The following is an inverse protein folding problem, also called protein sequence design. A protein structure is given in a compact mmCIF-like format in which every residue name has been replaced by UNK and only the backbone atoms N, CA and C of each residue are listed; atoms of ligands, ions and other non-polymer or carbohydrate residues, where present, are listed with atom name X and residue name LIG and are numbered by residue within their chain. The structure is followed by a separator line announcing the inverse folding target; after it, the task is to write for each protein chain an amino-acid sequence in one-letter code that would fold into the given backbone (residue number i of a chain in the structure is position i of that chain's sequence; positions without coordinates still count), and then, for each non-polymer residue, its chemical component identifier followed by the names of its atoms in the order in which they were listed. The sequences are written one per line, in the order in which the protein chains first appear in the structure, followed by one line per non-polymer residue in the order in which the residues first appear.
data_IF_226856103887
#
_entry.id   IF_226856103887
#
_cell.length_a   1.000
_cell.length_b   1.000
_cell.length_c   1.000
_cell.angle_alpha   90.00
_cell.angle_beta   90.00
_cell.angle_gamma   90.00
#
_symmetry.space_group_name_H-M   'P 1'
#
loop_
_entity.id
_entity.type
_entity.pdbx_description
1 polymer ?
#
# COMPACT_ATOMS: atom_id res chain seq x y z
N UNK A 1 29.77 25.82 3.82
CA UNK A 1 29.26 24.47 4.58
C UNK A 1 28.96 23.58 3.51
N UNK A 2 29.60 22.22 3.00
CA UNK A 2 29.10 21.57 2.42
C UNK A 2 28.19 20.73 2.57
N UNK A 3 26.79 20.03 2.34
CA UNK A 3 26.13 19.10 2.40
C UNK A 3 26.94 18.06 2.60
N UNK A 4 27.32 17.04 3.07
CA UNK A 4 28.18 16.02 3.81
C UNK A 4 27.01 15.34 3.23
N UNK A 5 26.70 14.20 2.08
CA UNK A 5 25.60 12.78 2.25
C UNK A 5 24.66 12.96 2.43
N UNK A 6 23.55 13.60 1.54
CA UNK A 6 21.84 13.22 1.40
C UNK A 6 21.97 11.74 1.47
N UNK A 7 21.14 11.11 2.88
CA UNK A 7 20.83 9.80 3.07
C UNK A 7 19.26 9.81 2.38
N UNK A 8 19.10 8.92 1.48
CA UNK A 8 18.00 8.25 1.64
C UNK A 8 17.13 7.91 2.66
N UNK A 9 15.94 8.37 3.30
CA UNK A 9 15.17 7.52 4.14
C UNK A 9 14.31 7.11 3.94
N UNK A 10 14.22 5.34 4.49
CA UNK A 10 12.97 5.29 4.47
C UNK A 10 11.88 5.64 5.37
N UNK A 11 10.18 6.36 4.72
CA UNK A 11 9.50 6.77 4.85
C UNK A 11 8.56 6.68 6.30
N UNK A 12 8.67 5.29 6.51
CA UNK A 12 7.97 4.58 7.05
C UNK A 12 8.71 4.43 8.79
N UNK A 13 10.73 4.21 8.41
CA UNK A 13 10.96 3.39 9.21
C UNK A 13 12.09 4.81 9.91
N UNK A 14 11.68 6.33 9.02
CA UNK A 14 13.08 7.36 9.33
C UNK A 14 14.27 6.33 9.04
N UNK A 15 14.43 5.39 8.55
CA UNK A 15 15.91 5.33 9.09
C UNK A 15 16.67 5.75 7.83
N UNK A 16 17.78 6.51 8.22
CA UNK A 16 18.58 7.48 7.47
C UNK A 16 19.70 6.39 6.85
N UNK A 17 19.53 6.08 6.02
CA UNK A 17 21.39 5.24 4.93
C UNK A 17 22.08 5.80 4.14
N UNK A 18 23.72 6.09 4.44
CA UNK A 18 24.81 6.78 3.78
C UNK A 18 25.20 5.82 2.71
N UNK A 19 24.17 5.92 1.09
CA UNK A 19 24.22 5.43 -0.01
C UNK A 19 25.81 5.62 -0.41
N UNK A 20 26.52 6.39 -0.56
CA UNK A 20 27.88 7.33 -0.98
C UNK A 20 28.80 8.09 0.17
N UNK A 21 29.64 8.36 0.14
CA UNK A 21 30.77 8.85 0.58
C UNK A 21 30.30 10.22 0.28
N UNK A 22 30.76 11.16 0.42
CA UNK A 22 31.21 12.39 -0.40
C UNK A 22 32.76 12.08 -0.10
N UNK A 23 33.25 13.39 -1.53
CA UNK A 23 34.74 13.33 -1.52
C UNK A 23 35.65 14.37 -0.32
N UNK A 24 36.88 14.16 -0.34
CA UNK A 24 37.32 14.77 0.59
C UNK A 24 38.02 16.26 -0.05
N UNK A 25 37.55 17.15 0.82
CA UNK A 25 38.17 18.54 0.23
C UNK A 25 39.44 18.64 0.45
N UNK A 26 40.19 19.68 -0.71
CA UNK A 26 41.68 19.78 -0.95
C UNK A 26 41.90 20.54 0.23
N UNK A 27 43.10 20.90 0.20
CA UNK A 27 44.07 21.79 0.84
C UNK A 27 44.47 23.20 0.57
N UNK A 28 43.50 24.25 1.43
CA UNK A 28 43.50 25.29 0.75
C UNK A 28 45.05 26.34 1.74
N UNK A 29 45.11 27.20 0.90
CA UNK A 29 46.42 28.03 1.09
C UNK A 29 46.91 28.33 2.48
N UNK A 30 46.00 28.14 3.13
CA UNK A 30 46.44 28.30 5.02
C UNK A 30 47.34 26.99 5.36
N UNK A 31 47.06 25.64 4.81
CA UNK A 31 47.73 25.09 5.02
C UNK A 31 49.40 24.72 4.65
N UNK A 32 49.44 25.84 3.80
CA UNK A 32 50.64 25.74 2.95
C UNK A 32 51.73 26.93 3.66
N UNK A 33 51.33 27.75 4.33
CA UNK A 33 51.75 28.72 5.54
C UNK A 33 53.31 28.41 5.85
N UNK A 34 54.07 28.68 6.19
CA UNK A 34 55.24 28.53 6.69
C UNK A 34 56.12 29.50 6.88
N UNK A 35 57.03 29.76 8.09
CA UNK A 35 58.08 30.96 8.58
C UNK A 35 58.41 32.34 7.03
N UNK A 36 59.09 31.16 5.83
CA UNK A 36 59.14 31.73 4.97
C UNK A 36 58.23 32.13 3.63
N UNK A 37 57.17 31.66 3.71
CA UNK A 37 56.28 32.18 2.85
C UNK A 37 55.07 32.11 3.44
N UNK A 38 54.18 33.53 4.07
CA UNK A 38 53.67 33.90 5.07
C UNK A 38 51.77 33.77 4.18
N UNK A 39 52.10 34.43 2.60
CA UNK A 39 51.06 34.52 2.19
C UNK A 39 50.71 33.15 0.97
N UNK A 40 50.90 31.88 0.87
CA UNK A 40 51.32 30.61 0.07
C UNK A 40 49.85 30.77 -1.09
N UNK A 41 50.00 31.14 -2.48
CA UNK A 41 49.21 30.45 -3.62
C UNK A 41 48.69 29.15 -3.21
N UNK A 42 49.48 28.51 -2.94
CA UNK A 42 49.13 26.77 -3.22
C UNK A 42 47.69 26.20 -2.86
N UNK A 43 47.10 25.25 -3.56
CA UNK A 43 46.23 24.59 -3.11
C UNK A 43 46.42 23.15 -3.37
N UNK A 44 45.32 22.30 -3.13
CA UNK A 44 45.50 21.12 -3.03
C UNK A 44 43.65 20.69 -4.28
N UNK A 45 43.74 19.82 -5.30
CA UNK A 45 42.82 19.70 -5.34
C UNK A 45 42.05 18.61 -4.30
N UNK A 46 39.97 18.35 -4.03
CA UNK A 46 39.79 17.52 -3.15
C UNK A 46 39.74 16.35 -3.92
N UNK A 47 39.52 14.97 -3.11
CA UNK A 47 39.30 13.87 -3.87
C UNK A 47 37.71 13.50 -4.65
N UNK A 48 37.68 13.12 -5.45
CA UNK A 48 35.97 12.73 -6.22
C UNK A 48 35.23 11.73 -5.13
N UNK A 49 34.01 12.31 -4.50
CA UNK A 49 33.44 11.19 -3.72
C UNK A 49 33.18 10.13 -4.37
N UNK A 50 32.50 8.91 -3.82
CA UNK A 50 31.60 7.79 -4.63
C UNK A 50 30.58 7.96 -5.36
N UNK A 51 30.42 7.34 -6.55
CA UNK A 51 29.27 7.65 -7.21
C UNK A 51 28.93 6.26 -7.81
N UNK A 52 27.75 5.86 -7.25
CA UNK A 52 27.08 4.50 -7.43
C UNK A 52 25.61 4.85 -8.44
N UNK A 53 25.37 4.10 -8.88
CA UNK A 53 23.97 3.88 -9.93
C UNK A 53 23.44 3.30 -8.99
N UNK A 54 22.03 3.70 -8.95
CA UNK A 54 20.56 2.95 -7.79
C UNK A 54 19.91 2.92 -8.59
N UNK A 55 19.48 1.27 -8.30
CA UNK A 55 17.90 0.57 -9.16
C UNK A 55 16.97 1.01 -7.57
N UNK A 56 16.20 1.74 -7.67
CA UNK A 56 14.97 2.23 -6.85
C UNK A 56 13.92 0.90 -6.90
N UNK A 57 13.42 0.09 -5.94
CA UNK A 57 12.25 -0.12 -5.35
C UNK A 57 11.07 -0.38 -4.69
N UNK A 58 10.06 0.28 -5.17
CA UNK A 58 8.95 0.51 -4.37
C UNK A 58 8.30 -0.62 -4.19
N UNK A 59 8.63 -1.15 -2.56
CA UNK A 59 8.01 -2.40 -1.92
C UNK A 59 6.66 -2.25 -1.81
N UNK A 60 6.06 -0.85 -1.65
CA UNK A 60 4.55 -1.27 -0.72
C UNK A 60 3.75 -0.36 -1.86
N UNK A 61 3.14 -1.18 -2.44
CA UNK A 61 1.83 -0.22 -3.44
C UNK A 61 0.56 0.30 -2.53
N UNK A 62 -0.01 -0.12 -1.58
CA UNK A 62 -1.08 0.03 -0.36
C UNK A 62 -0.69 -0.48 0.20
N UNK A 63 -1.96 -0.32 1.48
CA UNK A 63 -1.60 -1.31 2.65
C UNK A 63 -3.42 -1.10 2.33
N UNK A 64 -4.27 -1.51 1.43
CA UNK A 64 -5.65 -1.61 1.52
C UNK A 64 -6.29 -2.07 -0.19
N UNK A 65 -6.28 -3.25 -0.81
CA UNK A 65 -6.53 -3.34 -1.59
C UNK A 65 -8.29 -4.04 -1.84
N UNK A 66 -8.55 -3.11 -2.56
CA UNK A 66 -10.10 -3.69 -3.21
C UNK A 66 -10.78 -5.09 -3.92
N UNK A 67 -11.42 -5.33 -3.25
CA UNK A 67 -11.44 -6.55 -4.70
C UNK A 67 -13.49 -6.26 -4.86
N UNK A 68 -14.13 -6.93 -5.34
CA UNK A 68 -15.17 -7.08 -6.12
C UNK A 68 -15.63 -6.71 -7.82
N UNK A 69 -16.84 -7.28 -7.99
CA UNK A 69 -17.14 -6.66 -9.28
C UNK A 69 -16.76 -5.65 -9.91
N UNK A 70 -16.86 -5.60 -11.37
CA UNK A 70 -17.71 -4.71 -11.91
C UNK A 70 -18.46 -3.43 -11.36
N UNK A 71 -18.98 -2.34 -11.51
CA UNK A 71 -19.59 -1.67 -10.58
C UNK A 71 -20.17 -1.79 -9.50
N UNK A 72 -19.50 -2.46 -8.79
CA UNK A 72 -19.43 -2.86 -6.96
C UNK A 72 -19.24 -1.43 -6.25
N UNK A 73 -18.94 -0.20 -7.10
CA UNK A 73 -18.32 1.04 -6.33
C UNK A 73 -17.25 1.17 -5.43
N UNK A 74 -16.04 0.35 -6.12
CA UNK A 74 -14.88 0.22 -5.58
C UNK A 74 -14.00 2.03 -5.82
N UNK A 75 -13.85 2.37 -7.18
CA UNK A 75 -13.79 3.50 -7.68
C UNK A 75 -14.70 4.61 -6.95
N UNK A 76 -15.78 4.71 -6.83
CA UNK A 76 -16.61 5.68 -6.07
C UNK A 76 -16.02 5.45 -4.44
N UNK A 77 -15.93 3.98 -3.59
CA UNK A 77 -15.00 4.24 -2.72
C UNK A 77 -13.72 4.85 -2.23
N UNK A 78 -13.30 4.54 -3.35
CA UNK A 78 -11.76 5.71 -2.81
C UNK A 78 -12.25 6.88 -3.00
N UNK A 79 -13.04 7.48 -4.00
CA UNK A 79 -13.39 8.92 -3.99
C UNK A 79 -13.99 9.63 -3.36
N UNK A 80 -14.60 8.72 -2.88
CA UNK A 80 -15.61 9.17 -1.36
C UNK A 80 -14.34 9.01 -0.30
N UNK A 81 -13.09 8.45 -0.14
CA UNK A 81 -12.43 8.17 1.28
C UNK A 81 -11.55 9.24 0.87
N UNK A 82 -10.75 9.47 -0.24
CA UNK A 82 -9.42 9.77 -0.77
C UNK A 82 -9.49 11.43 -0.12
N UNK A 83 -8.68 12.07 0.52
CA UNK A 83 -8.40 13.38 0.51
C UNK A 83 -7.95 13.99 -0.45
N UNK A 84 -7.32 13.61 -1.56
CA UNK A 84 -7.19 13.77 -2.76
C UNK A 84 -7.61 13.28 -4.16
N UNK A 85 -7.51 13.83 -4.99
CA UNK A 85 -8.41 13.42 -6.20
C UNK A 85 -7.84 11.91 -6.12
N UNK A 86 -8.11 10.56 -6.46
CA UNK A 86 -7.35 9.16 -6.68
C UNK A 86 -6.51 9.58 -8.41
N UNK A 87 -5.23 8.96 -7.66
CA UNK A 87 -4.20 9.09 -8.81
C UNK A 87 -4.39 7.76 -9.52
N UNK A 88 -4.15 7.81 -10.85
CA UNK A 88 -3.78 6.82 -12.08
C UNK A 88 -2.72 6.71 -12.34
N UNK A 89 -1.97 5.24 -11.56
CA UNK A 89 -0.69 5.16 -11.22
C UNK A 89 -0.26 4.49 -12.34
N UNK A 90 0.68 5.40 -13.64
CA UNK A 90 1.41 4.86 -14.30
C UNK A 90 2.33 3.80 -14.14
N UNK A 91 2.05 2.66 -13.98
CA UNK A 91 3.60 1.65 -13.60
C UNK A 91 3.83 0.96 -15.16
N UNK A 92 4.93 1.16 -15.10
CA UNK A 92 5.67 0.75 -16.89
C UNK A 92 6.03 -0.78 -16.81
N UNK A 93 5.29 -1.66 -16.19
CA UNK A 93 5.45 -3.09 -16.19
C UNK A 93 3.55 -3.73 -15.66
N UNK A 94 2.84 -2.81 -16.09
CA UNK A 94 1.82 -2.84 -16.02
C UNK A 94 0.64 -2.16 -17.26
N UNK A 95 0.06 -2.98 -17.61
CA UNK A 95 -1.33 -2.92 -18.83
C UNK A 95 -2.97 -2.45 -17.88
N UNK A 96 -2.61 -2.48 -16.73
CA UNK A 96 -3.86 -1.91 -15.91
C UNK A 96 -3.39 -0.88 -15.06
N UNK A 97 -4.00 -0.05 -15.12
CA UNK A 97 -3.77 1.59 -14.71
C UNK A 97 -4.08 1.24 -13.14
N UNK A 98 -3.74 1.04 -11.50
CA UNK A 98 -4.37 0.77 -10.74
C UNK A 98 -5.05 2.30 -10.14
N UNK A 99 -5.87 2.54 -9.62
CA UNK A 99 -6.85 3.75 -9.14
C UNK A 99 -5.58 3.79 -7.80
N UNK A 100 -5.15 4.68 -6.92
CA UNK A 100 -4.64 4.96 -5.75
C UNK A 100 -5.25 6.39 -5.37
N UNK A 101 -6.00 6.19 -4.27
CA UNK A 101 -6.59 6.72 -2.79
C UNK A 101 -5.75 6.98 -1.58
N UNK A 102 -5.37 8.46 -1.15
CA UNK A 102 -4.83 8.37 0.15
C UNK A 102 -5.71 8.72 1.14
N UNK A 103 -6.14 8.00 2.19
CA UNK A 103 -6.68 8.15 2.99
C UNK A 103 -6.12 8.45 4.03
N UNK A 104 -6.78 9.86 4.64
CA UNK A 104 -6.35 10.48 6.18
C UNK A 104 -6.73 10.73 7.19
N UNK A 105 -7.25 10.21 8.35
CA UNK A 105 -7.67 9.99 9.37
C UNK A 105 -7.15 10.86 9.96
N UNK A 106 -5.97 11.24 10.29
CA UNK A 106 -5.26 12.51 11.13
C UNK A 106 -4.23 13.34 10.49
N UNK A 107 -3.42 14.06 11.02
CA UNK A 107 -2.86 14.93 10.59
C UNK A 107 -1.65 14.39 10.04
N UNK A 108 -0.90 13.33 10.97
CA UNK A 108 0.01 12.11 10.60
C UNK A 108 -0.48 11.02 9.93
N UNK A 109 -1.70 10.74 10.08
CA UNK A 109 -2.04 9.33 9.99
C UNK A 109 -2.79 9.08 8.76
N UNK A 110 -2.61 8.31 7.63
CA UNK A 110 -2.84 7.89 6.28
C UNK A 110 -2.71 6.76 6.21
N UNK A 111 -3.30 5.99 4.86
CA UNK A 111 -3.02 4.86 4.52
C UNK A 111 -3.28 4.84 3.05
N UNK A 112 -2.92 4.00 2.36
CA UNK A 112 -3.24 3.78 0.69
C UNK A 112 -3.99 2.77 0.61
N UNK A 113 -5.16 3.32 -0.58
CA UNK A 113 -5.96 2.26 -1.09
C UNK A 113 -5.75 2.03 -2.30
N UNK A 114 -5.91 0.74 -2.79
CA UNK A 114 -5.30 0.45 -4.13
C UNK A 114 -6.40 -0.21 -4.97
N UNK A 115 -7.56 0.53 -6.23
CA UNK A 115 -8.54 -0.12 -6.40
C UNK A 115 -7.86 -1.34 -7.65
N UNK A 116 -8.12 -2.08 -7.52
CA UNK A 116 -7.49 -4.01 -8.40
C UNK A 116 -8.67 -4.17 -9.56
N UNK A 117 -8.65 -3.08 -10.93
CA UNK A 117 -9.00 -3.75 -11.83
C UNK A 117 -8.64 -5.33 -12.30
N UNK A 118 -9.45 -5.99 -12.77
CA UNK A 118 -9.09 -7.33 -13.85
C UNK A 118 -8.98 -8.25 -12.94
N UNK A 119 -9.29 -8.70 -11.93
CA UNK A 119 -9.73 -9.89 -10.99
C UNK A 119 -10.71 -10.72 -11.61
N UNK A 120 -11.42 -10.36 -12.45
CA UNK A 120 -13.00 -10.64 -12.79
C UNK A 120 -12.89 -11.04 -14.57
N UNK A 121 -11.79 -10.25 -15.16
CA UNK A 121 -11.88 -10.48 -16.95
C UNK A 121 -10.71 -11.20 -17.27
N UNK A 122 -10.62 -12.58 -16.99
CA UNK A 122 -10.13 -13.44 -17.94
C UNK A 122 -8.45 -13.44 -17.11
N UNK A 123 -8.34 -13.43 -15.91
CA UNK A 123 -7.48 -13.48 -15.32
C UNK A 123 -6.59 -14.81 -15.55
N UNK A 124 -7.68 -16.01 -15.60
CA UNK A 124 -6.96 -17.39 -15.62
C UNK A 124 -7.41 -17.92 -17.19
N UNK A 125 -6.75 -16.94 -18.19
CA UNK A 125 -6.87 -17.38 -19.52
C UNK A 125 -5.26 -16.90 -20.08
N UNK A 126 -3.97 -16.90 -19.27
CA UNK A 126 -3.07 -16.81 -19.89
C UNK A 126 -2.60 -15.47 -20.43
N UNK A 127 -2.92 -14.41 -20.16
CA UNK A 127 -1.96 -13.13 -20.44
C UNK A 127 -1.57 -12.65 -19.19
N UNK A 128 -0.31 -13.09 -19.42
CA UNK A 128 0.43 -12.79 -18.23
C UNK A 128 1.19 -11.56 -17.40
N UNK A 129 0.41 -10.77 -17.74
CA UNK A 129 0.29 -9.30 -17.25
C UNK A 129 -0.44 -9.47 -16.25
N UNK A 130 -1.11 -10.03 -15.39
CA UNK A 130 -1.68 -9.88 -14.17
C UNK A 130 -1.02 -10.58 -12.89
N UNK A 131 -0.02 -11.32 -13.45
CA UNK A 131 0.65 -12.38 -12.34
C UNK A 131 1.91 -11.19 -11.78
N UNK A 132 2.38 -10.32 -12.60
CA UNK A 132 3.11 -8.93 -11.99
C UNK A 132 2.21 -7.72 -10.75
N UNK A 133 0.53 -7.44 -11.77
CA UNK A 133 0.26 -6.67 -10.85
C UNK A 133 0.13 -7.49 -9.64
N UNK A 134 -0.53 -8.58 -9.37
CA UNK A 134 -0.85 -9.18 -7.86
C UNK A 134 -0.11 -9.80 -7.02
N UNK A 135 1.49 -9.45 -7.97
CA UNK A 135 2.77 -9.35 -6.77
C UNK A 135 2.76 -8.24 -5.87
N UNK A 136 2.24 -7.15 -6.39
CA UNK A 136 1.90 -5.97 -5.35
C UNK A 136 1.03 -5.82 -4.61
N UNK A 137 -0.36 -6.88 -5.05
CA UNK A 137 -1.23 -7.12 -3.89
C UNK A 137 -1.04 -7.94 -2.79
N UNK A 138 0.04 -8.60 -3.25
CA UNK A 138 0.66 -9.88 -1.77
C UNK A 138 0.62 -9.19 -0.93
N UNK A 139 1.66 -7.77 -1.15
CA UNK A 139 2.62 -6.61 -0.35
C UNK A 139 0.96 -5.63 0.32
N UNK A 140 -0.09 -6.04 0.47
CA UNK A 140 -1.23 -5.33 0.75
C UNK A 140 -1.33 -5.88 2.31
N UNK A 141 -1.43 -5.22 3.49
CA UNK A 141 -1.71 -5.67 4.42
C UNK A 141 -3.41 -6.33 4.40
N UNK A 142 -4.36 -5.78 3.95
CA UNK A 142 -6.05 -5.97 4.35
C UNK A 142 -6.40 -6.10 2.72
N UNK A 143 -7.34 -6.81 2.74
CA UNK A 143 -7.92 -6.76 1.30
C UNK A 143 -9.26 -6.47 1.91
N UNK A 144 -10.46 -5.58 1.06
CA UNK A 144 -11.40 -5.25 1.44
C UNK A 144 -12.61 -5.89 0.12
N UNK A 145 -13.16 -6.59 0.62
CA UNK A 145 -14.67 -7.34 -0.32
C UNK A 145 -15.62 -6.57 -0.49
N UNK A 146 -15.74 -5.53 -1.54
CA UNK A 146 -16.88 -4.45 -1.40
C UNK A 146 -17.87 -5.32 -2.70
N UNK A 147 -18.87 -5.32 -2.13
CA UNK A 147 -20.18 -6.36 -2.70
C UNK A 147 -21.55 -5.03 -2.90
N UNK A 148 -21.73 -4.78 -4.31
CA UNK A 148 -22.87 -4.39 -4.18
C UNK A 148 -24.10 -5.02 -3.98
N UNK A 149 -24.95 -4.62 -2.94
CA UNK A 149 -25.85 -5.52 -1.88
C UNK A 149 -27.79 -4.90 -2.90
N UNK A 150 -27.38 -4.05 -4.00
CA UNK A 150 -28.97 -3.68 -4.70
C UNK A 150 -28.05 -3.89 -6.19
N UNK A 151 -28.02 -4.52 -6.92
CA UNK A 151 -27.64 -4.51 -8.37
C UNK A 151 -28.65 -4.26 -9.05
N UNK A 152 -28.56 -3.62 -10.15
CA UNK A 152 -29.69 -3.36 -10.82
C UNK A 152 -30.71 -4.16 -11.25
N UNK A 153 -29.50 -5.51 -12.23
CA UNK A 153 -30.29 -6.49 -12.88
C UNK A 153 -30.69 -7.11 -11.58
N UNK A 154 -31.88 -7.73 -11.15
CA UNK A 154 -32.60 -8.23 -10.07
C UNK A 154 -31.99 -10.24 -10.50
N UNK A 155 -31.61 -10.51 -11.45
CA UNK A 155 -31.33 -11.82 -11.79
C UNK A 155 -30.14 -11.84 -11.48
N UNK A 156 -29.29 -11.15 -10.97
CA UNK A 156 -27.91 -11.09 -10.49
C UNK A 156 -27.75 -11.71 -9.00
N UNK A 157 -27.23 -12.53 -8.59
CA UNK A 157 -27.35 -12.99 -6.71
C UNK A 157 -26.04 -12.47 -6.58
N UNK A 158 -26.27 -11.30 -5.77
CA UNK A 158 -24.84 -11.07 -5.34
C UNK A 158 -23.36 -11.75 -4.59
N UNK A 159 -24.41 -12.90 -3.98
CA UNK A 159 -24.04 -13.61 -2.71
C UNK A 159 -23.21 -14.57 -4.11
N UNK A 160 -23.33 -15.34 -5.12
CA UNK A 160 -23.07 -15.84 -6.18
C UNK A 160 -21.91 -15.17 -6.99
N UNK A 161 -21.75 -13.99 -6.90
CA UNK A 161 -21.08 -13.09 -7.11
C UNK A 161 -19.73 -12.82 -6.71
N UNK A 162 -19.85 -12.50 -5.16
CA UNK A 162 -19.06 -12.87 -4.25
C UNK A 162 -18.14 -13.82 -3.69
N UNK A 163 -18.89 -15.29 -4.38
CA UNK A 163 -18.13 -16.32 -4.08
C UNK A 163 -17.40 -16.77 -4.97
N UNK A 164 -17.71 -16.55 -6.42
CA UNK A 164 -17.16 -16.32 -7.54
C UNK A 164 -15.60 -15.36 -7.74
N UNK A 165 -15.68 -14.39 -7.48
CA UNK A 165 -14.43 -13.64 -6.59
C UNK A 165 -13.78 -13.89 -5.57
N UNK A 166 -13.89 -14.93 -4.81
CA UNK A 166 -12.85 -15.50 -3.62
C UNK A 166 -12.67 -16.89 -4.48
N UNK A 167 -13.52 -17.97 -4.96
CA UNK A 167 -12.86 -18.68 -6.04
C UNK A 167 -11.73 -18.40 -6.79
N UNK A 168 -12.18 -17.20 -7.82
CA UNK A 168 -10.64 -16.85 -8.16
C UNK A 168 -9.58 -16.30 -7.81
N UNK A 169 -10.11 -15.76 -6.65
CA UNK A 169 -8.68 -15.42 -5.86
C UNK A 169 -8.06 -16.56 -5.46
N UNK A 170 -8.76 -17.77 -4.89
CA UNK A 170 -8.20 -19.20 -4.77
C UNK A 170 -7.29 -19.72 -5.37
N UNK A 171 -7.51 -20.07 -6.94
CA UNK A 171 -7.39 -20.45 -8.01
C UNK A 171 -5.91 -19.57 -8.48
N UNK A 172 -5.91 -18.06 -8.19
CA UNK A 172 -4.75 -17.60 -8.60
C UNK A 172 -3.82 -17.24 -8.15
N UNK A 173 -4.40 -17.46 -6.04
CA UNK A 173 -3.06 -17.35 -5.26
C UNK A 173 -2.99 -17.55 -4.13
N UNK A 174 -2.58 -18.61 -3.36
CA UNK A 174 -3.08 -19.09 -1.97
C UNK A 174 -2.61 -18.17 -0.99
N UNK A 175 -1.53 -17.15 -1.22
CA UNK A 175 -1.03 -16.62 -0.09
C UNK A 175 -2.06 -14.81 0.03
N UNK A 176 -2.38 -14.67 -1.40
CA UNK A 176 -3.64 -13.93 -1.30
C UNK A 176 -5.23 -14.22 -0.80
N UNK A 177 -5.39 -15.66 -1.28
CA UNK A 177 -6.43 -15.79 -0.62
C UNK A 177 -6.13 -15.68 0.95
N UNK A 178 -5.02 -16.07 1.24
CA UNK A 178 -5.63 -16.40 3.04
C UNK A 178 -5.24 -15.03 3.90
N UNK A 179 -4.70 -13.97 3.22
CA UNK A 179 -4.84 -12.61 3.82
C UNK A 179 -5.74 -12.40 4.40
N UNK A 180 -5.69 -10.90 5.53
CA UNK A 180 -6.57 -10.55 6.13
C UNK A 180 -7.72 -9.74 5.26
N UNK A 181 -9.38 -10.64 5.25
CA UNK A 181 -10.31 -9.79 4.11
C UNK A 181 -11.40 -9.63 5.03
N UNK A 182 -12.33 -8.32 4.52
CA UNK A 182 -13.51 -7.98 5.36
C UNK A 182 -14.29 -7.83 4.29
N UNK A 183 -15.42 -7.71 4.68
CA UNK A 183 -16.94 -7.90 3.96
C UNK A 183 -17.22 -6.17 4.00
N UNK A 184 -17.40 -5.60 3.23
CA UNK A 184 -17.83 -4.34 2.55
C UNK A 184 -19.16 -3.95 1.84
N UNK A 185 -20.51 -4.28 2.46
CA UNK A 185 -21.59 -4.26 1.43
C UNK A 185 -21.94 -2.74 1.12
N UNK A 186 -21.87 -2.18 0.60
CA UNK A 186 -22.38 -0.97 -0.63
C UNK A 186 -23.48 -0.65 -1.15
N UNK A 187 -23.77 0.42 -1.43
CA UNK A 187 -25.09 0.48 -2.10
C UNK A 187 -26.54 0.57 -1.42
N UNK A 188 -26.23 0.35 0.23
CA UNK A 188 -27.04 0.76 0.64
C UNK A 188 -28.22 1.32 0.74
N UNK A 189 -27.76 2.99 0.29
CA UNK A 189 -28.82 3.82 -0.16
C UNK A 189 -29.78 3.33 -1.15
N UNK A 190 -29.24 2.50 -1.65
CA UNK A 190 -30.19 2.10 -3.02
C UNK A 190 -31.44 0.57 -2.71
N UNK A 191 -31.62 0.23 -0.73
CA UNK A 191 -32.15 -0.79 0.01
C UNK A 191 -33.11 0.33 0.90
N UNK A 192 -34.13 0.11 1.29
CA UNK A 192 -35.07 1.15 1.73
C UNK A 192 -34.87 0.60 3.31
N UNK A 193 -34.81 1.39 4.20
CA UNK A 193 -34.08 0.87 5.32
C UNK A 193 -34.79 0.03 6.38
N UNK A 194 -36.04 -0.10 5.90
CA UNK A 194 -36.89 -1.57 7.04
C UNK A 194 -35.96 -2.80 5.76
N UNK A 195 -35.40 -2.38 5.01
CA UNK A 195 -35.14 -4.17 4.58
C UNK A 195 -33.83 -4.12 4.75
N UNK A 196 -32.64 -3.44 5.14
CA UNK A 196 -31.31 -3.39 5.29
C UNK A 196 -31.08 -4.52 6.59
N UNK A 197 -31.14 -4.55 6.85
CA UNK A 197 -31.25 -5.54 8.05
C UNK A 197 -31.00 -6.58 7.73
N UNK A 198 -32.52 -6.80 7.54
CA UNK A 198 -32.67 -8.58 6.58
C UNK A 198 -32.13 -8.90 5.53
N UNK A 199 -31.49 -8.15 4.38
CA UNK A 199 -30.51 -8.14 3.33
C UNK A 199 -29.27 -8.55 3.99
N UNK A 200 -28.49 -7.38 5.23
CA UNK A 200 -27.19 -7.65 5.02
C UNK A 200 -27.09 -9.46 5.87
N UNK A 201 -28.54 -9.53 6.53
CA UNK A 201 -28.17 -10.79 7.75
C UNK A 201 -28.33 -12.51 6.46
N UNK A 202 -29.03 -12.29 5.40
CA UNK A 202 -29.45 -12.95 5.04
C UNK A 202 -28.23 -12.98 3.50
N UNK A 203 -27.76 -12.08 3.10
CA UNK A 203 -26.30 -12.22 2.59
C UNK A 203 -25.19 -12.88 3.57
N UNK A 204 -24.99 -12.32 4.89
CA UNK A 204 -23.83 -12.72 5.45
C UNK A 204 -23.79 -14.49 6.08
N UNK A 205 -25.31 -14.54 6.34
CA UNK A 205 -25.94 -16.49 6.25
C UNK A 205 -25.49 -17.02 4.95
N UNK A 206 -26.00 -16.27 4.07
CA UNK A 206 -25.67 -17.56 2.58
C UNK A 206 -24.30 -17.46 2.19
N UNK A 207 -23.62 -16.48 2.18
CA UNK A 207 -22.12 -16.47 2.03
C UNK A 207 -21.18 -16.77 2.91
N UNK A 208 -21.76 -17.45 4.21
CA UNK A 208 -21.28 -18.10 5.43
C UNK A 208 -19.80 -17.24 5.91
N UNK A 209 -19.87 -16.32 6.26
CA UNK A 209 -18.86 -14.97 6.56
C UNK A 209 -18.74 -15.44 8.01
N UNK A 210 -17.74 -14.61 8.41
CA UNK A 210 -17.37 -15.23 10.08
C UNK A 210 -16.59 -13.78 10.27
N UNK A 211 -15.80 -13.18 9.23
CA UNK A 211 -15.48 -11.87 9.41
C UNK A 211 -15.59 -10.99 9.70
N UNK A 212 -15.58 -9.44 9.33
CA UNK A 212 -15.78 -8.44 10.15
C UNK A 212 -16.64 -8.16 8.61
N UNK A 213 -17.55 -7.38 8.88
CA UNK A 213 -18.37 -6.82 8.24
C UNK A 213 -19.11 -4.80 8.48
N UNK A 214 -18.84 -4.43 7.07
CA UNK A 214 -19.24 -2.91 7.30
C UNK A 214 -19.97 -2.78 6.22
N UNK A 215 -21.11 -1.96 6.80
CA UNK A 215 -22.83 -1.71 5.99
C UNK A 215 -21.91 0.00 5.86
N UNK A 216 -22.53 0.14 4.15
CA UNK A 216 -21.79 1.46 3.71
C UNK A 216 -22.72 1.97 1.82
N UNK A 217 -22.66 2.96 2.13
CA UNK A 217 -22.98 3.99 0.53
C UNK A 217 -21.66 4.23 0.12
N UNK A 218 -20.90 3.94 -0.77
CA UNK A 218 -20.01 5.26 -0.78
C UNK A 218 -19.93 6.26 -1.86
N UNK A 219 -21.98 6.36 -2.40
CA UNK A 219 -22.09 7.68 -2.87
C UNK A 219 -22.28 8.84 -1.98
N UNK A 220 -23.22 8.24 -0.37
CA UNK A 220 -23.51 9.17 -0.30
C UNK A 220 -22.62 9.41 1.15
N UNK A 221 -21.30 8.46 1.44
CA UNK A 221 -20.78 8.07 1.98
C UNK A 221 -20.85 7.63 3.66
N UNK A 222 -22.45 7.28 4.09
CA UNK A 222 -22.71 6.72 5.05
C UNK A 222 -21.51 5.29 5.27
N UNK A 223 -21.71 5.04 6.69
CA UNK A 223 -20.87 4.09 6.70
C UNK A 223 -19.30 4.32 6.60
N UNK A 224 -18.90 5.13 5.53
CA UNK A 224 -17.64 4.90 5.27
C UNK A 224 -16.67 5.26 6.51
N UNK A 225 -16.74 6.30 7.52
CA UNK A 225 -15.71 6.54 8.72
C UNK A 225 -15.94 5.71 9.10
N UNK A 226 -16.49 4.95 10.12
CA UNK A 226 -16.16 3.85 10.85
C UNK A 226 -15.35 2.51 10.67
N UNK A 227 -15.52 2.57 8.93
CA UNK A 227 -15.15 1.83 8.26
C UNK A 227 -13.06 2.19 8.06
N UNK A 228 -13.20 3.65 7.43
CA UNK A 228 -11.43 4.36 7.76
C UNK A 228 -11.17 3.76 9.07
N UNK A 229 -11.68 4.12 10.12
CA UNK A 229 -11.15 4.39 11.34
C UNK A 229 -10.78 2.49 11.64
N UNK A 230 -11.50 1.73 11.44
CA UNK A 230 -11.41 0.29 11.86
C UNK A 230 -10.13 -0.32 10.76
N UNK A 231 -9.97 0.20 9.60
CA UNK A 231 -9.19 -0.28 8.64
C UNK A 231 -7.23 0.63 9.21
N UNK A 232 -7.92 1.55 9.49
CA UNK A 232 -6.21 2.41 10.38
C UNK A 232 -5.79 1.69 11.03
N UNK A 233 -6.50 1.33 12.36
CA UNK A 233 -6.18 0.92 13.32
C UNK A 233 -5.55 -0.47 12.98
N UNK A 234 -6.26 -1.43 12.00
CA UNK A 234 -5.83 -2.26 11.54
C UNK A 234 -4.53 -2.28 11.06
N UNK A 235 -4.33 -1.28 9.85
CA UNK A 235 -2.80 -1.18 9.94
C UNK A 235 -2.05 -1.05 10.20
N UNK A 236 -2.03 -0.11 11.43
CA UNK A 236 -1.12 0.13 12.25
C UNK A 236 -0.99 -1.09 13.26
N UNK A 237 -1.64 -1.89 13.85
CA UNK A 237 -1.34 -2.84 14.41
C UNK A 237 -1.09 -3.84 13.83
N UNK A 238 -0.82 -4.14 12.57
CA UNK A 238 0.44 -4.56 11.60
C UNK A 238 1.44 -4.45 11.47
N UNK A 239 1.31 -3.26 11.61
CA UNK A 239 2.41 -1.90 11.14
C UNK A 239 3.64 -2.36 12.09
N UNK A 240 2.87 -2.39 13.90
CA UNK A 240 3.67 -2.39 14.57
C UNK A 240 4.68 -3.81 15.19
N UNK A 241 3.34 -4.94 14.30
CA UNK A 241 3.97 -6.27 14.65
C UNK A 241 5.58 -6.83 13.94
N UNK A 242 5.51 -5.86 12.49
CA UNK A 242 6.19 -6.12 11.62
C UNK A 242 7.37 -5.33 12.38
N UNK A 243 7.49 -4.20 12.89
CA UNK A 243 8.59 -3.54 13.13
C UNK A 243 9.18 -3.96 15.00
N UNK A 244 8.07 -4.54 15.30
CA UNK A 244 9.04 -5.12 16.62
C UNK A 244 10.17 -6.05 16.72
N UNK A 245 11.72 -5.78 17.27
CA UNK A 245 12.81 -6.40 16.86
C UNK A 245 12.49 -7.86 17.16
N UNK A 246 12.68 -8.85 16.38
CA UNK A 246 13.12 -9.87 16.32
C UNK A 246 13.91 -9.69 17.54
N UNK A 247 13.54 -10.82 18.68
CA UNK A 247 14.81 -10.99 19.78
C UNK A 247 15.49 -11.82 19.26
N UNK A 248 16.92 -11.36 19.05
CA UNK A 248 18.02 -12.23 18.48
C UNK A 248 18.27 -13.56 19.67
N UNK A 249 18.14 -14.30 19.81
CA UNK A 249 18.61 -15.26 20.66
C UNK A 249 19.69 -15.67 20.98
N UNK A 250 20.14 -14.70 22.17
CA UNK A 250 21.72 -14.30 22.80
C UNK A 250 22.23 -15.57 22.51
N UNK A 251 22.15 -16.71 22.44
CA UNK A 251 22.73 -17.92 21.92
C UNK A 251 23.92 -17.78 20.64
N UNK A 252 22.79 -16.85 19.62
CA UNK A 252 23.11 -17.15 18.29
C UNK A 252 23.85 -15.26 17.92
N UNK A 253 24.29 -14.58 18.95
CA UNK A 253 25.17 -13.08 18.91
C UNK A 253 26.35 -12.91 18.77
N UNK A 254 26.59 -14.38 18.71
CA UNK A 254 28.48 -14.65 18.49
C UNK A 254 28.62 -14.54 16.90
N UNK A 255 29.33 -13.84 16.46
CA UNK A 255 30.20 -13.87 15.93
C UNK A 255 30.19 -12.47 14.91
N UNK A 256 29.92 -11.13 14.78
CA UNK A 256 30.62 -9.91 13.95
C UNK A 256 32.19 -10.45 13.85
N UNK A 257 32.47 -10.25 12.38
CA UNK A 257 34.65 -10.47 12.16
C UNK A 257 34.54 -8.79 12.32
N UNK A 258 35.53 -8.81 13.24
CA UNK A 258 36.54 -7.82 13.46
C UNK A 258 36.62 -6.74 11.97
#
# INVERSE_FOLDING_TARGET
DVERSRGLGDVYKRQVITIAKGGDGGFGNLRFKSAINRAPRQKTPGWPGEKKNLKLELKVLADVGLLGMPNAGKSTFITAVSNARPKIADYPFTTLHPNLGVVRVGPEQSFVVADIPGLIEGASEGAGLGHQFLRHLQRTRLLLHIVDVAPFDEAVDPVAQAKAIVNELKKYDQQLYNKPRWLVLNKLDMVPAEEREARVKDFVKRFKWKGPVFEISALTREGCEPLIHAIFRHVQSEQRTENEPVEVDPRFAGDAPA
#
